data_IF_186675057877
#
_entry.id   IF_186675057877
#
_cell.length_a   1.000
_cell.length_b   1.000
_cell.length_c   1.000
_cell.angle_alpha   90.00
_cell.angle_beta   90.00
_cell.angle_gamma   90.00
#
_symmetry.space_group_name_H-M   'P 1'
#
loop_
_entity.id
_entity.type
_entity.pdbx_description
1 polymer ?
#
# COMPACT_ATOMS: atom_id res chain seq x y z
N UNK A 1 -41.85 -70.87 -40.08
CA UNK A 1 -40.97 -70.90 -41.33
C UNK A 1 -41.21 -69.67 -42.40
N UNK A 2 -41.06 -68.77 -42.64
CA UNK A 2 -41.30 -68.15 -43.16
C UNK A 2 -39.83 -67.16 -44.02
N UNK A 3 -39.29 -67.59 -44.94
CA UNK A 3 -37.74 -67.09 -45.03
C UNK A 3 -38.03 -66.42 -46.71
N UNK A 4 -38.20 -64.91 -46.73
CA UNK A 4 -37.44 -64.37 -47.56
C UNK A 4 -36.75 -64.71 -48.65
N UNK A 5 -37.32 -63.45 -50.10
CA UNK A 5 -36.54 -62.93 -51.13
C UNK A 5 -37.42 -61.77 -51.66
N UNK A 6 -36.71 -60.61 -52.23
CA UNK A 6 -36.19 -60.06 -52.84
C UNK A 6 -37.76 -59.14 -53.60
N UNK A 7 -37.90 -57.75 -53.12
CA UNK A 7 -38.17 -57.16 -54.09
C UNK A 7 -37.86 -55.73 -54.14
N UNK A 8 -36.86 -55.17 -54.75
CA UNK A 8 -36.37 -53.96 -54.89
C UNK A 8 -36.36 -52.81 -53.86
N UNK A 9 -34.72 -52.18 -53.97
CA UNK A 9 -34.54 -51.28 -53.47
C UNK A 9 -34.62 -50.39 -54.59
N UNK A 10 -35.43 -49.10 -53.72
CA UNK A 10 -35.78 -48.04 -54.45
C UNK A 10 -35.62 -47.07 -53.17
N UNK A 11 -34.27 -46.73 -52.45
CA UNK A 11 -34.53 -45.55 -50.93
C UNK A 11 -33.31 -45.30 -50.82
N UNK A 12 -32.52 -44.50 -52.02
CA UNK A 12 -31.14 -44.10 -51.39
C UNK A 12 -31.23 -43.31 -52.52
N UNK A 13 -31.60 -41.99 -53.07
CA UNK A 13 -30.70 -40.83 -53.39
C UNK A 13 -31.86 -39.99 -52.77
N UNK A 14 -32.10 -39.90 -51.88
CA UNK A 14 -32.15 -38.50 -51.18
C UNK A 14 -30.83 -38.09 -50.52
N UNK A 15 -30.11 -36.91 -51.28
CA UNK A 15 -29.13 -36.16 -50.93
C UNK A 15 -28.95 -35.95 -49.74
N UNK A 16 -27.75 -37.06 -49.08
CA UNK A 16 -27.15 -36.19 -47.88
C UNK A 16 -26.21 -35.47 -48.87
N UNK A 17 -26.57 -33.90 -48.97
CA UNK A 17 -25.54 -32.79 -48.81
C UNK A 17 -25.07 -33.13 -47.31
N UNK A 18 -24.07 -33.97 -47.47
CA UNK A 18 -22.80 -34.03 -46.54
C UNK A 18 -22.31 -32.62 -46.82
N UNK A 19 -22.19 -31.43 -45.87
CA UNK A 19 -22.10 -29.73 -46.48
C UNK A 19 -19.82 -30.85 -46.76
N UNK A 20 -19.75 -30.27 -48.02
CA UNK A 20 -18.62 -30.91 -48.08
C UNK A 20 -17.66 -30.18 -47.26
N UNK A 21 -16.66 -30.93 -46.32
CA UNK A 21 -15.93 -30.90 -45.50
C UNK A 21 -14.63 -30.27 -46.37
N UNK A 22 -14.80 -28.77 -46.91
CA UNK A 22 -13.93 -28.24 -48.05
C UNK A 22 -13.78 -27.28 -47.47
N UNK A 23 -12.52 -26.59 -47.64
CA UNK A 23 -11.89 -25.16 -47.28
C UNK A 23 -12.38 -24.33 -46.26
N UNK A 24 -12.99 -24.10 -45.09
CA UNK A 24 -12.95 -23.72 -43.92
C UNK A 24 -11.72 -23.34 -43.10
N UNK A 25 -10.51 -24.23 -43.36
CA UNK A 25 -9.15 -24.35 -43.12
C UNK A 25 -8.51 -23.23 -43.77
N UNK A 26 -8.41 -23.21 -45.30
CA UNK A 26 -7.56 -22.08 -46.26
C UNK A 26 -8.26 -20.81 -45.69
N UNK A 27 -9.74 -20.73 -45.71
CA UNK A 27 -10.16 -19.09 -45.08
C UNK A 27 -9.59 -18.86 -43.81
N UNK A 28 -9.74 -19.18 -42.98
CA UNK A 28 -9.06 -19.48 -41.46
C UNK A 28 -7.49 -18.62 -41.50
N UNK A 29 -6.99 -19.16 -42.21
CA UNK A 29 -5.40 -18.89 -42.56
C UNK A 29 -5.55 -17.71 -43.13
N UNK A 30 -6.14 -17.36 -44.60
CA UNK A 30 -6.36 -16.26 -44.99
C UNK A 30 -6.49 -15.35 -44.05
N UNK A 31 -7.52 -15.11 -43.52
CA UNK A 31 -8.20 -14.33 -42.30
C UNK A 31 -6.91 -14.12 -41.14
N UNK A 32 -6.30 -14.52 -40.83
CA UNK A 32 -5.17 -14.81 -39.71
C UNK A 32 -4.43 -14.58 -40.60
N UNK A 33 -4.12 -14.76 -41.70
CA UNK A 33 -2.96 -13.59 -42.38
C UNK A 33 -2.90 -12.32 -42.34
N UNK A 34 -4.21 -11.96 -43.07
CA UNK A 34 -4.41 -10.60 -43.26
C UNK A 34 -4.68 -9.85 -41.48
N UNK A 35 -4.93 -10.59 -40.62
CA UNK A 35 -4.72 -10.08 -39.05
C UNK A 35 -3.45 -9.85 -39.36
N UNK A 36 -2.65 -10.61 -38.87
CA UNK A 36 -0.82 -10.40 -38.99
C UNK A 36 -0.28 -8.91 -39.61
N UNK A 37 -0.66 -9.19 -41.29
CA UNK A 37 -0.62 -7.40 -41.76
C UNK A 37 -0.57 -6.34 -41.37
N UNK A 38 -1.99 -6.28 -40.66
CA UNK A 38 -2.39 -4.95 -39.97
C UNK A 38 -1.77 -4.99 -38.52
N UNK A 39 -1.65 -6.11 -38.16
CA UNK A 39 -0.99 -5.79 -36.39
C UNK A 39 0.74 -5.13 -37.16
N UNK A 40 1.45 -5.29 -38.20
CA UNK A 40 2.50 -4.69 -38.45
C UNK A 40 2.18 -3.57 -38.78
N UNK A 41 0.73 -3.14 -39.48
CA UNK A 41 0.75 -1.40 -39.93
C UNK A 41 0.28 -1.19 -38.60
N UNK A 42 0.04 -1.37 -37.36
CA UNK A 42 -0.44 -1.08 -36.00
C UNK A 42 -2.16 -0.71 -35.85
N UNK A 43 -2.77 -1.71 -36.74
CA UNK A 43 -4.60 -1.72 -36.85
C UNK A 43 -4.65 -2.67 -35.82
N UNK A 44 -4.51 -2.45 -34.74
CA UNK A 44 -4.98 -3.54 -33.75
C UNK A 44 -6.19 -3.84 -33.76
N UNK A 45 -7.52 -2.89 -33.80
CA UNK A 45 -8.97 -3.39 -34.22
C UNK A 45 -9.13 -3.76 -35.46
N UNK A 46 -8.56 -3.70 -36.66
CA UNK A 46 -8.86 -4.37 -37.98
C UNK A 46 -7.97 -6.11 -37.81
N UNK A 47 -6.90 -5.75 -37.11
CA UNK A 47 -6.20 -6.91 -36.58
C UNK A 47 -7.52 -7.91 -36.17
N UNK A 48 -7.82 -7.45 -34.81
CA UNK A 48 -8.89 -8.32 -34.44
C UNK A 48 -10.39 -8.79 -34.90
N UNK A 49 -10.82 -8.01 -36.26
CA UNK A 49 -11.83 -8.47 -36.95
C UNK A 49 -11.21 -10.34 -37.78
N UNK A 50 -10.35 -9.48 -38.29
CA UNK A 50 -9.46 -10.63 -38.62
C UNK A 50 -9.23 -11.55 -38.40
N UNK A 51 -9.04 -11.61 -37.39
CA UNK A 51 -8.40 -12.84 -36.17
C UNK A 51 -9.82 -13.26 -35.63
N UNK A 52 -10.84 -12.93 -35.34
CA UNK A 52 -12.47 -13.33 -35.23
C UNK A 52 -12.86 -13.70 -36.21
N UNK A 53 -12.77 -13.40 -37.86
CA UNK A 53 -13.28 -14.47 -39.02
C UNK A 53 -12.60 -15.63 -39.06
N UNK A 54 -11.28 -15.53 -38.70
CA UNK A 54 -10.23 -16.86 -38.71
C UNK A 54 -10.89 -18.18 -37.91
N UNK A 55 -11.26 -17.07 -36.33
CA UNK A 55 -11.56 -18.05 -35.57
C UNK A 55 -13.06 -18.93 -35.82
N UNK A 56 -13.76 -17.78 -36.41
CA UNK A 56 -15.11 -18.14 -36.79
C UNK A 56 -15.35 -19.68 -38.34
N UNK A 57 -14.44 -18.37 -38.88
CA UNK A 57 -13.98 -20.09 -39.86
C UNK A 57 -13.45 -21.63 -39.49
N UNK A 58 -12.94 -21.25 -38.96
CA UNK A 58 -12.25 -22.76 -37.89
C UNK A 58 -11.76 -22.44 -36.46
N UNK A 59 -12.94 -23.09 -35.45
CA UNK A 59 -12.82 -22.48 -34.10
C UNK A 59 -11.74 -23.22 -33.60
N UNK A 60 -11.14 -24.45 -34.08
CA UNK A 60 -9.59 -25.28 -33.71
C UNK A 60 -8.58 -24.62 -34.45
N UNK A 61 -8.18 -23.51 -35.10
CA UNK A 61 -7.30 -23.20 -35.29
C UNK A 61 -6.65 -21.90 -34.12
N UNK A 62 -5.24 -22.94 -33.54
CA UNK A 62 -5.08 -22.18 -32.40
C UNK A 62 -3.85 -21.01 -32.67
N UNK A 63 -3.38 -21.48 -33.60
CA UNK A 63 -2.92 -20.17 -34.20
C UNK A 63 -3.17 -18.83 -34.08
N UNK A 64 -4.67 -18.68 -34.98
CA UNK A 64 -5.50 -17.88 -35.10
C UNK A 64 -6.44 -17.55 -33.92
N UNK A 65 -6.45 -18.25 -32.57
CA UNK A 65 -7.03 -18.07 -31.28
C UNK A 65 -5.61 -17.45 -30.66
N UNK A 66 -4.65 -17.93 -30.52
CA UNK A 66 -3.31 -17.04 -30.21
C UNK A 66 -2.99 -15.83 -30.20
N UNK A 67 -3.60 -15.59 -31.97
CA UNK A 67 -3.26 -14.14 -32.25
C UNK A 67 -4.43 -13.17 -31.73
N UNK A 68 -5.35 -13.76 -31.88
CA UNK A 68 -6.77 -12.84 -31.14
C UNK A 68 -6.67 -12.37 -29.59
N UNK A 69 -6.17 -13.60 -28.67
CA UNK A 69 -5.57 -13.41 -28.00
C UNK A 69 -5.02 -12.28 -27.88
N UNK A 70 -3.68 -12.39 -28.19
CA UNK A 70 -2.30 -11.69 -28.32
C UNK A 70 -2.80 -10.00 -28.40
N UNK A 71 -3.54 -10.00 -30.26
CA UNK A 71 -3.95 -8.69 -30.32
C UNK A 71 -5.34 -7.71 -29.34
N UNK A 72 -6.13 -8.75 -28.65
CA UNK A 72 -6.96 -8.30 -27.22
C UNK A 72 -6.00 -7.73 -26.50
N UNK A 73 -5.01 -8.38 -26.19
CA UNK A 73 -4.36 -8.26 -24.77
C UNK A 73 -3.57 -6.89 -24.85
N UNK A 74 -3.29 -6.87 -26.22
CA UNK A 74 -2.45 -5.73 -26.80
C UNK A 74 -3.21 -4.54 -26.93
N UNK A 75 -3.99 -4.50 -26.92
CA UNK A 75 -5.32 -3.54 -27.38
C UNK A 75 -5.66 -3.10 -25.27
N UNK A 76 -5.63 -4.12 -24.89
CA UNK A 76 -6.05 -3.78 -23.64
C UNK A 76 -5.17 -3.28 -22.80
N UNK A 77 -4.28 -3.37 -23.08
CA UNK A 77 -2.67 -2.94 -22.33
C UNK A 77 -2.77 -1.24 -22.84
N UNK A 78 -2.83 -0.86 -24.20
CA UNK A 78 -3.44 0.73 -24.79
C UNK A 78 -4.33 0.85 -23.83
N UNK A 79 -5.67 0.34 -23.96
CA UNK A 79 -6.53 1.06 -23.06
C UNK A 79 -6.34 1.54 -21.75
N UNK A 80 -5.60 0.51 -20.57
CA UNK A 80 -5.14 0.72 -19.81
C UNK A 80 -4.23 1.60 -19.27
N UNK A 81 -3.18 1.82 -20.52
CA UNK A 81 -2.26 2.80 -20.48
C UNK A 81 -2.80 4.31 -20.37
N UNK A 82 -3.90 4.92 -21.25
CA UNK A 82 -4.81 5.32 -21.49
C UNK A 82 -5.97 5.84 -19.79
N UNK A 83 -5.70 5.06 -18.77
CA UNK A 83 -6.95 4.92 -18.21
C UNK A 83 -8.36 4.22 -18.34
N UNK A 84 -8.32 3.88 -19.76
CA UNK A 84 -9.70 3.67 -19.73
C UNK A 84 -9.83 2.36 -19.07
N UNK A 85 -10.00 1.96 -18.25
CA UNK A 85 -9.97 0.64 -17.15
C UNK A 85 -11.23 -0.53 -17.76
N UNK A 86 -12.54 0.51 -18.02
CA UNK A 86 -13.61 -0.53 -18.62
C UNK A 86 -13.47 -1.35 -19.51
N UNK A 87 -12.74 0.02 -20.47
CA UNK A 87 -12.29 -1.03 -22.10
C UNK A 87 -11.05 -1.85 -22.30
N UNK A 88 -10.43 -1.76 -21.23
CA UNK A 88 -9.28 -2.94 -20.97
C UNK A 88 -9.83 -4.04 -20.50
N UNK A 89 -10.62 -3.89 -19.67
CA UNK A 89 -11.17 -5.49 -18.46
C UNK A 89 -11.85 -5.86 -19.69
N UNK A 90 -12.78 -5.21 -20.34
CA UNK A 90 -13.17 -5.90 -21.94
C UNK A 90 -12.19 -6.65 -23.06
N UNK A 91 -11.42 -6.46 -22.83
CA UNK A 91 -10.20 -6.57 -23.90
C UNK A 91 -10.09 -8.22 -23.55
N UNK A 92 -9.39 -7.82 -22.00
CA UNK A 92 -8.56 -9.02 -21.29
C UNK A 92 -9.30 -9.75 -21.09
N UNK A 93 -10.38 -9.95 -20.50
CA UNK A 93 -11.91 -11.14 -20.70
C UNK A 93 -11.68 -11.28 -21.68
N UNK A 94 -12.02 -11.01 -22.90
CA UNK A 94 -12.37 -11.49 -24.32
C UNK A 94 -10.97 -12.44 -24.11
N UNK A 95 -9.82 -11.61 -24.43
CA UNK A 95 -8.19 -12.38 -24.52
C UNK A 95 -8.19 -13.87 -23.11
N UNK A 96 -9.05 -13.78 -22.25
CA UNK A 96 -8.55 -15.02 -21.13
C UNK A 96 -9.82 -15.73 -21.76
N UNK A 97 -10.94 -15.29 -22.18
CA UNK A 97 -11.66 -16.78 -23.38
C UNK A 97 -11.37 -17.38 -24.12
N UNK A 98 -10.09 -17.00 -24.64
CA UNK A 98 -9.60 -17.57 -26.12
C UNK A 98 -8.09 -18.38 -25.50
N UNK A 99 -7.41 -17.62 -24.46
CA UNK A 99 -6.61 -18.62 -24.00
C UNK A 99 -6.44 -18.08 -22.34
N UNK A 100 -7.28 -18.98 -21.31
CA UNK A 100 -8.09 -19.07 -20.40
C UNK A 100 -6.37 -19.90 -19.28
N UNK A 101 -5.34 -20.05 -19.88
CA UNK A 101 -4.28 -20.83 -18.96
C UNK A 101 -3.28 -19.35 -19.26
N UNK A 102 -3.21 -18.53 -20.07
CA UNK A 102 -1.97 -17.39 -20.54
C UNK A 102 -2.43 -16.52 -19.57
N UNK A 103 -1.10 -16.31 -17.98
CA UNK A 103 -1.21 -15.83 -17.04
C UNK A 103 -0.84 -14.57 -17.57
N UNK A 104 -0.16 -14.23 -18.64
CA UNK A 104 0.21 -12.87 -18.77
C UNK A 104 -0.83 -11.64 -19.18
N UNK A 105 -1.94 -12.47 -19.42
CA UNK A 105 -3.23 -11.78 -19.98
C UNK A 105 -4.18 -11.67 -18.38
N UNK A 106 -4.20 -12.62 -17.64
CA UNK A 106 -4.78 -12.77 -16.35
C UNK A 106 -4.04 -11.36 -15.63
N UNK A 107 -2.71 -11.56 -15.65
CA UNK A 107 -2.16 -10.37 -14.72
C UNK A 107 -2.02 -9.06 -15.11
N UNK A 108 -2.05 -9.09 -16.30
CA UNK A 108 -2.60 -7.51 -17.08
C UNK A 108 -4.26 -7.07 -16.48
N UNK A 109 -5.29 -8.34 -16.56
CA UNK A 109 -6.56 -8.13 -15.88
C UNK A 109 -6.34 -8.15 -14.51
N UNK A 110 -5.25 -8.59 -13.71
CA UNK A 110 -5.56 -8.46 -12.35
C UNK A 110 -4.85 -6.95 -11.54
N UNK A 111 -3.85 -6.57 -12.49
CA UNK A 111 -3.37 -5.54 -12.08
C UNK A 111 -4.40 -4.34 -12.98
N UNK A 112 -5.37 -4.30 -13.40
CA UNK A 112 -6.68 -3.19 -13.86
C UNK A 112 -7.70 -3.24 -12.30
N UNK A 113 -7.98 -4.85 -12.13
CA UNK A 113 -8.95 -4.93 -10.98
C UNK A 113 -8.07 -3.72 -9.39
N UNK A 114 -7.00 -3.78 -9.64
CA UNK A 114 -5.82 -3.70 -8.60
C UNK A 114 -5.99 -1.56 -8.22
N UNK A 115 -5.68 -1.70 -9.84
CA UNK A 115 -5.67 -0.02 -9.78
C UNK A 115 -7.26 0.89 -9.54
N UNK A 116 -8.05 0.07 -9.87
CA UNK A 116 -9.58 0.60 -9.49
C UNK A 116 -9.98 0.14 -8.06
N UNK A 117 -9.02 -0.46 -7.27
CA UNK A 117 -9.81 -0.57 -6.05
C UNK A 117 -10.42 -2.13 -5.76
N UNK A 118 -10.54 -2.86 -6.69
CA UNK A 118 -11.97 -3.90 -7.08
C UNK A 118 -11.10 -4.77 -6.43
N UNK A 119 -11.50 -5.15 -5.00
CA UNK A 119 -10.78 -6.26 -3.85
C UNK A 119 -11.49 -7.19 -4.30
N UNK A 120 -12.93 -7.86 -4.26
CA UNK A 120 -13.33 -8.82 -4.74
C UNK A 120 -12.47 -9.90 -6.43
N UNK A 121 -12.76 -8.90 -7.31
CA UNK A 121 -12.20 -9.06 -8.51
C UNK A 121 -10.69 -9.53 -8.32
N UNK A 122 -9.86 -8.73 -7.88
CA UNK A 122 -8.97 -8.92 -7.49
C UNK A 122 -8.05 -10.19 -7.01
N UNK A 123 -8.91 -10.49 -5.83
CA UNK A 123 -8.62 -11.58 -5.24
C UNK A 123 -8.99 -13.38 -5.86
N UNK A 124 -10.32 -12.94 -6.51
CA UNK A 124 -10.87 -14.42 -7.31
C UNK A 124 -9.48 -14.75 -9.16
N UNK A 125 -9.47 -13.21 -9.20
CA UNK A 125 -8.20 -13.64 -10.27
C UNK A 125 -6.96 -14.06 -9.55
N UNK A 126 -6.40 -13.51 -8.85
CA UNK A 126 -5.52 -13.52 -8.10
C UNK A 126 -5.37 -15.60 -7.70
N UNK A 127 -6.21 -15.98 -7.04
CA UNK A 127 -6.57 -16.99 -6.94
C UNK A 127 -6.34 -18.17 -7.90
N UNK A 128 -7.31 -17.67 -9.25
CA UNK A 128 -7.36 -18.19 -10.26
C UNK A 128 -5.78 -18.62 -10.98
N UNK A 129 -5.32 -17.60 -11.06
CA UNK A 129 -3.75 -17.43 -11.68
C UNK A 129 -2.76 -18.41 -10.83
N UNK A 130 -3.15 -18.56 -9.92
CA UNK A 130 -2.58 -19.44 -8.07
C UNK A 130 -3.10 -20.62 -8.61
N UNK A 131 -4.18 -21.24 -8.80
CA UNK A 131 -4.47 -22.89 -9.26
C UNK A 131 -3.53 -23.58 -10.75
N UNK A 132 -3.18 -22.16 -11.56
CA UNK A 132 -2.85 -22.23 -12.97
C UNK A 132 -0.99 -22.92 -12.34
N UNK A 133 -0.47 -21.99 -11.77
CA UNK A 133 0.69 -22.30 -11.22
C UNK A 133 0.76 -21.74 -9.53
N UNK A 134 0.75 -22.67 -8.83
CA UNK A 134 0.81 -22.44 -7.42
C UNK A 134 2.16 -22.52 -6.62
N UNK A 135 3.04 -22.77 -7.59
CA UNK A 135 4.61 -23.28 -6.98
C UNK A 135 5.35 -22.13 -7.63
N UNK A 136 5.07 -21.35 -8.17
CA UNK A 136 5.71 -20.13 -8.69
C UNK A 136 6.01 -19.54 -8.04
N UNK A 137 7.40 -19.01 -7.12
CA UNK A 137 7.33 -18.08 -6.17
C UNK A 137 7.31 -16.77 -6.51
N UNK A 138 7.58 -16.44 -7.72
CA UNK A 138 7.58 -14.84 -8.95
C UNK A 138 6.37 -15.11 -8.86
N UNK A 139 5.54 -15.56 -8.90
CA UNK A 139 3.94 -15.59 -9.38
C UNK A 139 3.21 -15.11 -7.69
N UNK A 140 3.68 -15.93 -7.11
CA UNK A 140 3.55 -15.54 -5.72
C UNK A 140 3.95 -14.12 -5.03
N UNK A 141 5.17 -13.67 -5.28
CA UNK A 141 5.46 -12.38 -5.04
C UNK A 141 4.53 -11.50 -5.74
N UNK A 142 4.45 -11.62 -7.28
CA UNK A 142 3.92 -10.24 -7.78
C UNK A 142 2.33 -10.43 -7.40
N UNK A 143 1.33 -11.29 -7.16
CA UNK A 143 0.12 -11.27 -6.42
C UNK A 143 0.57 -10.89 -5.21
N UNK A 144 0.70 -11.08 -4.32
CA UNK A 144 1.37 -10.54 -2.83
C UNK A 144 1.62 -9.18 -2.69
N UNK A 145 2.26 -8.60 -3.58
CA UNK A 145 2.11 -6.96 -4.29
C UNK A 145 1.35 -5.95 -4.36
N UNK A 146 0.58 -7.02 -5.15
CA UNK A 146 -0.66 -6.43 -5.53
C UNK A 146 -1.52 -6.74 -5.04
N UNK A 147 -1.70 -7.71 -4.37
CA UNK A 147 -3.06 -7.25 -2.58
C UNK A 147 -2.36 -6.12 -1.86
N UNK A 148 -1.53 -6.40 -0.93
CA UNK A 148 -0.80 -4.96 -0.51
C UNK A 148 -0.63 -4.01 -1.57
N UNK A 149 -1.30 -3.65 -2.67
CA UNK A 149 -1.13 -2.38 -2.81
C UNK A 149 -3.11 -1.84 -2.68
N UNK A 150 -3.79 -2.73 -2.53
CA UNK A 150 -5.27 -2.65 -1.73
C UNK A 150 -5.52 -2.68 -0.93
N UNK A 151 -4.24 -2.27 -0.07
CA UNK A 151 -4.27 -2.58 1.57
C UNK A 151 -4.65 -4.46 1.65
N UNK A 152 -4.67 -5.08 0.90
CA UNK A 152 -5.14 -6.17 1.89
C UNK A 152 -4.27 -7.29 1.92
N UNK A 153 -3.40 -7.09 3.38
CA UNK A 153 -2.02 -7.22 3.89
C UNK A 153 -2.57 -8.53 4.62
N UNK A 154 -3.57 -8.93 4.94
CA UNK A 154 -4.04 -10.22 5.40
C UNK A 154 -4.17 -11.55 4.29
N UNK A 155 -5.13 -11.16 2.92
CA UNK A 155 -4.57 -12.24 2.17
C UNK A 155 -3.70 -12.55 1.91
N UNK A 156 -2.48 -11.46 1.30
CA UNK A 156 -1.19 -11.62 1.09
C UNK A 156 -0.16 -12.19 2.15
N UNK A 157 -0.97 -11.99 3.36
CA UNK A 157 0.47 -13.06 4.13
C UNK A 157 -0.28 -14.21 4.17
N UNK A 158 -1.29 -14.72 4.19
CA UNK A 158 -2.03 -16.12 4.01
C UNK A 158 -1.45 -17.10 2.86
N UNK A 159 -1.31 -16.09 1.58
CA UNK A 159 -0.79 -16.40 0.33
C UNK A 159 0.59 -16.90 0.29
N UNK A 160 1.29 -16.28 1.14
CA UNK A 160 2.99 -16.31 1.42
C UNK A 160 3.03 -17.20 2.01
N UNK A 161 2.72 -16.95 3.31
CA UNK A 161 2.14 -18.36 4.47
C UNK A 161 2.40 -19.56 3.92
N UNK A 162 1.37 -19.64 3.05
CA UNK A 162 0.84 -20.52 2.59
C UNK A 162 1.95 -21.44 1.62
N UNK A 163 2.30 -20.45 0.64
CA UNK A 163 4.04 -20.91 -0.15
C UNK A 163 4.33 -21.37 0.59
N UNK A 164 5.09 -20.99 1.56
CA UNK A 164 6.05 -20.86 2.60
C UNK A 164 6.45 -22.24 3.52
N UNK A 165 4.67 -23.10 3.77
CA UNK A 165 4.73 -24.43 4.44
C UNK A 165 4.79 -25.17 3.06
N UNK A 166 4.20 -25.20 2.29
CA UNK A 166 4.28 -26.10 1.20
C UNK A 166 5.08 -26.37 -0.28
N UNK A 167 6.13 -25.66 -0.20
CA UNK A 167 7.11 -25.12 -1.27
C UNK A 167 8.08 -25.06 -0.84
N UNK A 168 9.22 -25.13 -1.41
CA UNK A 168 10.94 -25.59 -1.30
C UNK A 168 11.02 -23.54 -0.71
N UNK A 169 12.01 -23.31 0.21
CA UNK A 169 12.45 -22.26 0.58
C UNK A 169 12.83 -21.43 -0.30
N UNK A 170 12.20 -19.80 -0.16
CA UNK A 170 12.33 -19.13 -1.06
C UNK A 170 12.72 -18.11 -0.20
N UNK A 171 14.07 -16.83 -0.56
CA UNK A 171 14.37 -16.15 -0.07
C UNK A 171 13.72 -14.84 -0.17
N UNK A 172 12.71 -14.64 -1.48
CA UNK A 172 12.19 -13.44 -1.62
C UNK A 172 10.93 -13.23 -0.88
N UNK A 173 10.05 -15.07 -1.13
CA UNK A 173 9.72 -15.05 -0.07
C UNK A 173 9.23 -15.24 1.36
N UNK A 174 10.19 -15.26 1.71
CA UNK A 174 10.42 -14.84 3.18
C UNK A 174 10.68 -13.51 3.98
N UNK A 175 11.36 -12.88 2.75
CA UNK A 175 11.77 -11.46 3.23
C UNK A 175 10.41 -10.87 3.26
N UNK A 176 9.24 -11.33 2.20
CA UNK A 176 8.38 -10.28 1.51
C UNK A 176 7.15 -10.60 2.58
N UNK A 177 7.32 -11.91 3.54
CA UNK A 177 6.21 -12.49 4.74
C UNK A 177 6.67 -11.50 5.61
N UNK A 178 8.11 -11.85 6.06
CA UNK A 178 8.79 -11.13 7.09
C UNK A 178 8.27 -9.47 7.57
N UNK A 179 8.59 -8.68 6.30
CA UNK A 179 8.58 -7.63 6.07
C UNK A 179 6.61 -7.32 5.95
N UNK A 180 5.89 -7.90 6.02
CA UNK A 180 4.92 -7.72 5.74
C UNK A 180 3.75 -8.19 7.21
N UNK A 181 4.36 -9.28 7.83
CA UNK A 181 4.34 -9.32 8.96
C UNK A 181 4.64 -8.25 10.18
N UNK A 182 5.91 -7.68 10.02
CA UNK A 182 6.64 -6.54 10.84
C UNK A 182 5.60 -5.72 10.20
N UNK A 183 5.10 -4.96 9.52
CA UNK A 183 4.54 -4.01 8.84
C UNK A 183 3.12 -3.90 9.96
N UNK A 184 2.72 -5.39 9.66
CA UNK A 184 1.23 -5.56 10.75
C UNK A 184 1.11 -5.87 12.24
N UNK A 185 2.66 -5.50 12.67
CA UNK A 185 2.88 -5.79 14.34
C UNK A 185 3.43 -7.58 15.07
N UNK A 186 3.20 -7.85 13.51
CA UNK A 186 3.42 -9.49 14.00
C UNK A 186 5.05 -9.99 14.24
N UNK A 187 5.23 -9.44 15.52
CA UNK A 187 6.95 -9.62 15.70
C UNK A 187 7.30 -10.39 15.43
N UNK A 188 7.19 -11.89 16.62
CA UNK A 188 7.48 -12.74 16.59
C UNK A 188 7.64 -13.52 15.47
N UNK A 189 6.38 -13.75 14.49
CA UNK A 189 6.59 -14.48 12.75
C UNK A 189 7.45 -13.83 11.90
N UNK A 190 7.23 -12.18 12.38
CA UNK A 190 8.33 -11.34 11.21
C UNK A 190 9.58 -11.65 11.26
N UNK A 191 10.33 -12.08 12.51
CA UNK A 191 11.53 -12.21 12.99
C UNK A 191 11.72 -13.78 12.75
N UNK A 192 10.80 -14.70 12.51
CA UNK A 192 11.09 -15.82 12.14
C UNK A 192 11.53 -15.96 10.79
N UNK A 193 10.77 -15.78 9.58
CA UNK A 193 10.73 -15.75 8.29
C UNK A 193 11.81 -15.28 8.04
N UNK A 194 12.38 -13.94 8.93
CA UNK A 194 13.44 -12.79 8.18
C UNK A 194 14.98 -13.89 8.62
N UNK A 195 14.74 -14.56 9.80
CA UNK A 195 15.94 -15.48 10.24
C UNK A 195 16.04 -16.64 9.32
N UNK A 196 14.86 -16.78 8.98
CA UNK A 196 15.21 -17.99 7.47
C UNK A 196 15.60 -17.60 6.35
N UNK A 197 15.06 -16.20 5.77
CA UNK A 197 15.63 -15.92 4.87
C UNK A 197 17.55 -15.42 4.77
N UNK A 198 17.57 -15.21 6.29
CA UNK A 198 18.70 -15.10 6.39
C UNK A 198 19.87 -16.63 6.28
N UNK A 199 18.93 -17.26 6.55
CA UNK A 199 19.94 -18.94 6.87
C UNK A 199 20.10 -18.84 5.35
N UNK A 200 19.16 -18.45 4.15
CA UNK A 200 19.54 -18.93 2.77
C UNK A 200 20.36 -17.66 2.27
N UNK A 201 21.14 -16.78 2.64
CA UNK A 201 21.52 -15.42 2.41
C UNK A 201 22.04 -14.70 3.58
N UNK A 202 23.52 -15.62 4.26
CA UNK A 202 23.70 -15.12 5.55
C UNK A 202 24.55 -13.81 5.57
N UNK A 203 24.07 -12.76 4.66
CA UNK A 203 25.30 -11.39 4.20
C UNK A 203 24.26 -10.06 4.09
N UNK A 204 23.16 -10.31 3.90
CA UNK A 204 22.19 -9.39 3.70
C UNK A 204 22.49 -8.71 5.05
N UNK A 205 22.88 -7.63 5.16
CA UNK A 205 22.83 -6.61 6.11
C UNK A 205 21.41 -5.95 6.20
N UNK A 206 20.67 -5.58 5.53
CA UNK A 206 19.10 -5.02 5.66
C UNK A 206 17.96 -5.90 6.31
N UNK A 207 18.40 -7.24 5.89
CA UNK A 207 17.77 -7.94 6.91
C UNK A 207 18.09 -8.51 8.36
N UNK A 208 19.46 -8.54 8.32
CA UNK A 208 20.68 -8.23 9.84
C UNK A 208 19.52 -7.36 10.68
N UNK A 209 20.13 -6.19 9.82
CA UNK A 209 19.70 -4.54 10.80
C UNK A 209 17.97 -4.71 10.95
N UNK A 210 17.42 -5.58 10.44
CA UNK A 210 15.72 -5.47 10.36
C UNK A 210 15.45 -6.21 11.79
N UNK A 211 16.09 -7.93 11.46
CA UNK A 211 15.75 -8.78 12.61
C UNK A 211 16.11 -7.92 14.12
N UNK A 212 17.77 -7.65 13.79
CA UNK A 212 17.89 -7.17 15.07
C UNK A 212 16.75 -5.57 15.56
N UNK A 213 16.57 -4.67 14.78
CA UNK A 213 15.62 -4.04 15.13
C UNK A 213 14.20 -4.60 15.88
N UNK A 214 13.12 -5.73 15.31
CA UNK A 214 12.60 -6.54 15.59
C UNK A 214 12.84 -6.89 16.63
N UNK A 215 14.41 -7.44 17.14
CA UNK A 215 14.51 -8.02 18.50
C UNK A 215 14.25 -6.85 19.54
N UNK A 216 15.16 -5.63 19.30
CA UNK A 216 14.72 -4.25 20.11
C UNK A 216 12.99 -3.77 20.26
N UNK A 217 12.49 -3.77 19.72
CA UNK A 217 11.18 -3.80 19.62
C UNK A 217 10.33 -4.54 20.33
N UNK A 218 10.74 -6.12 19.84
CA UNK A 218 10.23 -7.09 20.92
C UNK A 218 10.56 -7.28 22.48
N UNK A 219 11.79 -7.12 22.97
CA UNK A 219 12.24 -6.57 23.89
C UNK A 219 11.72 -5.45 24.72
N UNK A 220 11.31 -4.44 24.26
CA UNK A 220 10.38 -3.49 24.93
C UNK A 220 9.27 -4.16 25.13
N UNK A 221 8.39 -4.45 24.16
CA UNK A 221 7.30 -4.90 24.76
C UNK A 221 7.14 -6.23 25.46
N UNK A 222 7.43 -7.09 25.20
CA UNK A 222 7.72 -7.92 26.70
C UNK A 222 7.06 -7.53 27.86
N UNK A 223 7.92 -6.24 28.01
CA UNK A 223 7.89 -5.77 29.57
C UNK A 223 7.10 -4.70 30.13
N UNK A 224 6.36 -4.49 28.90
CA UNK A 224 5.01 -3.66 28.96
C UNK A 224 3.59 -4.12 29.61
N UNK A 225 3.22 -3.28 30.17
CA UNK A 225 1.92 -2.90 30.99
C UNK A 225 1.17 -2.10 29.96
N UNK A 226 -0.29 -2.60 29.80
CA UNK A 226 -1.36 -1.54 29.34
C UNK A 226 -2.53 -1.05 29.88
N UNK A 227 -3.03 0.25 30.09
CA UNK A 227 -4.00 0.70 30.70
C UNK A 227 -4.66 0.83 29.34
N UNK A 228 -5.75 1.83 29.13
CA UNK A 228 -7.11 2.37 28.69
C UNK A 228 -7.81 3.67 29.63
N UNK A 229 -8.44 4.09 28.84
CA UNK A 229 -9.48 5.10 29.37
C UNK A 229 -10.18 5.29 27.80
N UNK A 230 -10.91 6.51 27.96
CA UNK A 230 -12.21 6.91 27.43
C UNK A 230 -11.15 7.27 25.95
N UNK A 231 -10.64 7.61 25.50
CA UNK A 231 -10.17 8.38 24.39
C UNK A 231 -8.03 7.62 23.66
N UNK A 232 -7.49 6.67 24.90
CA UNK A 232 -6.51 6.36 24.77
C UNK A 232 -5.72 5.09 25.20
N UNK A 233 -5.49 4.63 24.42
CA UNK A 233 -4.73 3.34 25.15
C UNK A 233 -3.40 3.35 25.14
N UNK A 234 -2.46 2.73 26.61
CA UNK A 234 -1.21 3.23 26.78
C UNK A 234 -0.70 2.23 26.88
N UNK A 235 0.37 1.70 26.57
CA UNK A 235 1.64 0.75 26.32
C UNK A 235 2.59 1.38 27.14
N UNK A 236 3.02 0.99 28.35
CA UNK A 236 4.63 1.54 29.02
C UNK A 236 5.22 0.69 30.22
N UNK A 237 6.24 0.71 30.39
CA UNK A 237 6.96 -0.62 30.92
C UNK A 237 6.91 -0.59 32.11
N UNK A 238 6.75 -1.73 32.92
CA UNK A 238 6.32 -2.02 33.70
C UNK A 238 7.23 -1.05 34.96
N UNK A 239 8.20 -0.86 35.24
CA UNK A 239 9.15 -0.27 36.05
C UNK A 239 8.17 1.17 36.27
N UNK A 240 7.58 1.85 35.68
CA UNK A 240 7.15 3.15 35.91
C UNK A 240 5.94 3.22 36.91
N UNK A 241 6.13 4.66 37.39
CA UNK A 241 5.69 4.51 39.05
C UNK A 241 3.87 4.96 38.73
N UNK A 242 3.26 4.93 39.28
CA UNK A 242 1.72 4.69 38.47
C UNK A 242 1.46 6.28 38.73
N UNK A 243 2.23 7.72 39.61
CA UNK A 243 1.88 8.78 39.49
C UNK A 243 2.53 9.20 38.32
N UNK A 244 3.64 9.00 37.61
CA UNK A 244 4.18 9.29 36.04
C UNK A 244 3.00 8.94 35.48
N UNK A 245 2.38 7.74 35.31
CA UNK A 245 1.39 7.32 34.44
C UNK A 245 -0.05 8.50 34.21
N UNK A 246 -0.70 8.38 35.49
CA UNK A 246 -1.52 9.65 35.73
C UNK A 246 -1.34 10.52 34.95
N UNK A 247 -0.10 11.15 35.59
CA UNK A 247 0.42 12.62 34.66
C UNK A 247 0.19 12.33 33.46
N UNK A 248 0.98 11.81 32.38
CA UNK A 248 0.93 11.39 31.19
C UNK A 248 -0.76 11.21 30.47
N UNK A 249 -1.15 10.69 31.61
CA UNK A 249 -2.93 10.25 30.77
C UNK A 249 -3.81 11.72 30.92
N UNK A 250 -3.61 11.87 31.74
CA UNK A 250 -3.74 13.48 32.49
C UNK A 250 -3.93 15.01 31.71
N UNK A 251 -2.14 14.98 30.90
CA UNK A 251 -1.59 15.14 29.75
C UNK A 251 -2.32 14.94 28.62
N UNK A 252 -2.36 13.66 27.96
CA UNK A 252 -3.53 13.32 26.93
C UNK A 252 -5.02 13.61 26.63
N UNK A 253 -5.14 13.90 27.50
CA UNK A 253 -6.69 14.22 28.06
C UNK A 253 -6.91 16.00 27.65
N UNK A 254 -6.20 16.61 28.11
CA UNK A 254 -5.98 17.83 28.48
C UNK A 254 -5.50 18.00 26.30
N UNK A 255 -4.40 17.42 25.94
CA UNK A 255 -4.47 17.37 24.32
C UNK A 255 -5.78 16.98 23.84
N UNK A 256 -6.19 16.47 24.34
CA UNK A 256 -7.17 15.48 23.24
C UNK A 256 -8.80 16.84 23.19
N UNK A 257 -8.86 17.16 24.34
CA UNK A 257 -9.54 18.57 24.61
C UNK A 257 -9.39 19.57 23.87
N UNK A 258 -8.17 20.29 24.19
CA UNK A 258 -7.65 21.17 23.58
C UNK A 258 -7.34 21.30 21.86
N UNK A 259 -6.59 19.83 21.98
CA UNK A 259 -6.18 20.87 20.27
C UNK A 259 -7.20 19.89 19.17
N UNK A 260 -7.85 19.26 19.94
CA UNK A 260 -9.20 18.98 19.35
C UNK A 260 -10.17 19.88 19.19
N UNK A 261 -10.17 20.81 19.68
CA UNK A 261 -11.13 21.89 19.81
C UNK A 261 -10.71 22.69 18.91
N UNK A 262 -9.13 23.27 18.41
CA UNK A 262 -9.01 23.94 17.51
C UNK A 262 -8.94 23.26 15.96
N UNK A 263 -8.73 22.17 16.08
CA UNK A 263 -8.80 21.57 14.61
C UNK A 263 -10.49 20.75 14.46
N UNK A 264 -11.23 21.10 15.30
CA UNK A 264 -12.50 20.01 14.97
C UNK A 264 -12.77 18.78 14.58
N UNK A 265 -11.37 18.21 15.33
CA UNK A 265 -11.55 16.74 15.23
C UNK A 265 -11.07 16.06 16.39
N UNK A 266 -11.57 14.73 16.58
CA UNK A 266 -11.59 13.76 17.50
C UNK A 266 -11.85 12.67 17.05
N UNK A 267 -10.55 11.73 17.47
CA UNK A 267 -10.64 10.42 16.85
C UNK A 267 -11.33 9.56 17.33
N UNK A 268 -12.09 9.06 16.76
CA UNK A 268 -13.62 8.13 16.75
C UNK A 268 -12.87 6.41 17.48
N UNK A 269 -11.90 5.87 17.68
CA UNK A 269 -10.88 5.06 17.87
C UNK A 269 -10.37 5.21 18.90
N UNK A 270 -9.78 4.63 20.23
CA UNK A 270 -8.63 4.74 21.20
C UNK A 270 -7.58 4.93 20.55
N UNK A 271 -7.20 5.79 20.42
CA UNK A 271 -5.46 6.70 20.36
C UNK A 271 -4.63 5.60 20.94
N UNK A 272 -3.66 5.18 20.08
CA UNK A 272 -2.66 4.13 20.52
C UNK A 272 -1.56 4.78 20.90
N UNK A 273 -0.84 4.65 22.57
CA UNK A 273 -0.17 5.66 22.73
C UNK A 273 1.02 4.68 23.68
N UNK A 274 2.32 5.11 23.11
CA UNK A 274 3.66 4.14 23.48
C UNK A 274 4.17 4.72 24.69
N UNK A 275 4.58 4.77 25.91
CA UNK A 275 5.55 5.01 26.69
C UNK A 275 6.95 4.11 26.76
N UNK A 276 7.86 4.68 26.62
CA UNK A 276 9.44 4.24 26.55
C UNK A 276 10.31 4.93 27.49
N UNK A 277 11.19 4.11 27.98
CA UNK A 277 12.40 4.86 28.54
C UNK A 277 12.96 5.63 27.48
N UNK A 278 13.47 6.58 27.75
CA UNK A 278 14.35 7.52 27.14
C UNK A 278 15.74 6.55 26.50
N UNK A 279 16.32 5.81 27.01
CA UNK A 279 17.28 5.03 26.41
C UNK A 279 16.85 3.73 25.60
N UNK A 280 15.62 3.13 25.92
CA UNK A 280 15.10 2.41 25.24
C UNK A 280 15.03 2.96 23.32
N UNK A 281 13.93 4.31 23.80
CA UNK A 281 13.62 4.49 22.63
C UNK A 281 14.44 5.31 21.66
N UNK A 282 16.28 5.75 22.36
CA UNK A 282 16.77 5.73 21.56
C UNK A 282 17.69 4.98 20.57
N UNK A 283 17.33 3.89 22.14
CA UNK A 283 18.22 2.15 21.51
C UNK A 283 17.27 1.53 20.00
N UNK A 284 15.76 1.63 19.99
CA UNK A 284 14.96 1.07 19.11
C UNK A 284 15.34 1.91 17.91
N UNK A 285 14.91 2.92 18.12
CA UNK A 285 14.49 3.82 16.51
C UNK A 285 15.87 4.98 16.38
N UNK A 286 17.31 4.36 16.87
CA UNK A 286 18.09 4.90 16.16
C UNK A 286 18.22 6.90 16.46
N UNK A 287 17.58 7.18 16.50
CA UNK A 287 17.22 8.86 16.47
C UNK A 287 18.07 9.77 17.50
N UNK A 288 18.58 11.07 16.57
CA UNK A 288 19.55 11.96 17.42
C UNK A 288 18.99 12.62 18.42
N UNK A 289 19.73 12.87 19.52
CA UNK A 289 19.57 12.96 20.73
C UNK A 289 18.35 14.46 21.35
N UNK A 290 17.87 14.92 19.68
CA UNK A 290 17.49 15.69 20.05
C UNK A 290 15.94 15.79 19.57
N UNK A 291 15.31 14.68 19.03
CA UNK A 291 14.50 13.98 19.32
C UNK A 291 13.54 13.46 20.24
N UNK A 292 12.80 14.49 20.55
CA UNK A 292 11.93 14.70 21.74
C UNK A 292 10.82 13.86 22.27
N UNK A 293 10.40 13.10 20.68
CA UNK A 293 9.22 11.92 20.18
C UNK A 293 9.24 11.46 18.90
N UNK A 294 8.47 10.40 19.16
CA UNK A 294 8.41 10.08 17.07
C UNK A 294 6.53 9.51 17.09
N UNK A 295 6.09 10.17 16.18
CA UNK A 295 4.84 9.81 15.32
C UNK A 295 4.94 9.03 14.18
N UNK A 296 4.85 7.39 14.13
CA UNK A 296 4.85 6.92 12.77
C UNK A 296 3.80 6.15 12.43
N UNK A 297 2.49 6.65 13.23
CA UNK A 297 1.18 6.07 13.20
C UNK A 297 0.51 5.84 14.40
N UNK A 298 2.02 5.82 15.66
CA UNK A 298 1.35 5.43 16.65
C UNK A 298 2.12 6.51 17.01
N UNK A 299 1.71 7.10 18.63
CA UNK A 299 2.53 8.29 19.45
C UNK A 299 3.47 7.52 20.05
N UNK A 300 4.80 7.90 20.40
CA UNK A 300 5.86 7.02 21.05
C UNK A 300 6.70 8.11 21.99
N UNK A 301 6.63 8.12 23.44
CA UNK A 301 6.54 9.11 24.32
C UNK A 301 8.02 8.88 24.95
N UNK A 302 8.77 8.61 24.67
CA UNK A 302 9.95 8.93 25.43
C UNK A 302 10.41 9.49 26.79
N UNK A 303 9.64 8.70 27.86
CA UNK A 303 10.26 9.53 29.09
C UNK A 303 11.35 9.13 29.71
N UNK A 304 11.95 10.08 30.77
CA UNK A 304 13.05 10.14 31.46
C UNK A 304 12.13 9.68 33.02
N UNK A 305 12.72 9.01 34.33
CA UNK A 305 12.74 9.23 35.69
C UNK A 305 12.49 10.41 36.01
N UNK A 306 13.54 11.43 35.61
CA UNK A 306 13.97 12.94 36.02
C UNK A 306 13.12 13.67 35.26
N UNK A 307 12.24 13.79 34.28
CA UNK A 307 11.83 14.89 33.48
C UNK A 307 10.84 15.75 34.28
N UNK A 308 10.72 16.84 34.31
CA UNK A 308 9.57 17.64 34.06
C UNK A 308 8.09 17.96 34.06
N UNK A 309 7.51 17.69 34.56
CA UNK A 309 5.84 17.57 34.20
C UNK A 309 5.99 18.71 32.63
N UNK A 310 5.94 19.67 32.90
CA UNK A 310 6.37 20.79 31.59
C UNK A 310 7.28 20.07 30.91
N UNK A 311 8.27 19.32 30.80
CA UNK A 311 8.94 18.75 29.47
C UNK A 311 8.04 17.83 28.68
N UNK A 312 7.77 17.05 29.39
CA UNK A 312 6.61 16.26 29.54
C UNK A 312 5.25 16.99 28.67
N UNK A 313 4.47 17.29 29.12
CA UNK A 313 3.54 17.99 28.83
C UNK A 313 3.77 18.85 27.29
N UNK A 314 5.05 19.36 26.94
CA UNK A 314 5.37 19.98 25.45
C UNK A 314 5.40 18.35 24.48
N UNK A 315 6.13 17.47 25.28
CA UNK A 315 6.37 16.53 24.01
C UNK A 315 4.83 15.61 23.70
N UNK A 316 4.38 15.54 24.50
CA UNK A 316 3.16 14.69 24.48
C UNK A 316 1.86 15.68 23.69
N UNK A 317 1.90 16.80 23.60
CA UNK A 317 1.10 17.72 23.06
C UNK A 317 1.85 17.75 21.60
N UNK A 318 2.94 17.41 21.34
CA UNK A 318 3.70 17.98 19.50
C UNK A 318 3.34 16.65 19.19
N UNK A 319 3.72 15.42 19.96
CA UNK A 319 3.21 14.01 19.41
C UNK A 319 1.76 13.76 18.89
N UNK A 320 1.03 14.18 19.71
CA UNK A 320 -0.32 13.74 20.12
C UNK A 320 -0.75 15.09 18.32
N UNK A 321 -0.38 16.33 18.51
CA UNK A 321 -0.55 17.24 17.11
C UNK A 321 -0.31 16.51 16.18
N UNK A 322 1.21 15.90 15.84
CA UNK A 322 1.13 15.03 14.73
C UNK A 322 0.33 13.87 14.18
N UNK A 323 -0.44 13.42 15.56
CA UNK A 323 -1.49 12.35 15.29
C UNK A 323 -2.55 12.92 14.40
N UNK A 324 -2.89 14.06 14.99
CA UNK A 324 -4.46 14.57 14.51
C UNK A 324 -4.51 15.27 12.75
N UNK A 325 -3.30 16.00 12.99
CA UNK A 325 -2.48 16.32 11.70
C UNK A 325 -2.65 15.69 10.54
N UNK A 326 -1.90 14.23 11.27
CA UNK A 326 -1.97 12.68 10.32
C UNK A 326 -3.55 12.30 9.72
N UNK A 327 -4.58 12.56 10.86
CA UNK A 327 -5.83 11.85 10.43
C UNK A 327 -6.27 12.81 9.46
N UNK A 328 -6.84 14.08 9.90
CA UNK A 328 -7.63 14.84 9.11
C UNK A 328 -6.97 15.43 7.95
N UNK A 329 -5.62 14.96 7.76
CA UNK A 329 -5.23 15.07 6.18
C UNK A 329 -4.85 14.20 5.34
N UNK A 330 -4.98 13.03 6.09
CA UNK A 330 -4.67 11.77 5.51
C UNK A 330 -3.26 11.44 5.30
N UNK A 331 -2.29 11.97 6.12
CA UNK A 331 -0.72 11.78 5.73
C UNK A 331 -0.56 12.75 4.71
N UNK A 332 -1.33 13.92 4.24
CA UNK A 332 -1.01 14.61 2.86
C UNK A 332 -0.81 16.01 3.53
N UNK A 333 -0.52 16.31 5.08
CA UNK A 333 -0.42 17.63 4.90
C UNK A 333 0.66 18.14 5.18
N UNK A 334 1.11 19.90 4.66
CA UNK A 334 2.91 20.08 4.29
C UNK A 334 3.51 20.34 5.54
N UNK A 335 4.71 19.72 5.47
CA UNK A 335 5.68 19.55 6.64
C UNK A 335 5.61 21.20 7.65
N UNK A 336 5.47 21.78 6.56
CA UNK A 336 6.32 23.11 7.61
C UNK A 336 4.49 23.75 8.26
N UNK A 337 3.58 23.22 8.17
CA UNK A 337 2.07 23.36 8.90
C UNK A 337 2.16 22.15 9.82
N UNK A 338 2.50 20.94 9.59
CA UNK A 338 2.18 20.09 10.66
C UNK A 338 3.38 20.05 11.51
N UNK A 339 4.55 20.40 11.29
CA UNK A 339 5.84 20.63 12.60
C UNK A 339 5.70 22.19 12.96
N UNK A 340 4.68 23.46 12.21
CA UNK A 340 4.48 24.68 12.78
C UNK A 340 3.27 24.57 13.50
N UNK A 341 1.95 23.94 13.78
CA UNK A 341 1.57 23.52 14.40
C UNK A 341 1.77 22.60 15.84
N UNK A 342 2.65 21.44 15.47
CA UNK A 342 3.30 20.30 16.59
C UNK A 342 3.72 21.43 17.51
N UNK A 343 4.47 22.32 17.01
CA UNK A 343 4.97 23.65 18.06
C UNK A 343 4.25 24.88 18.45
N UNK A 344 3.26 24.79 18.12
CA UNK A 344 2.67 25.98 18.30
C UNK A 344 1.40 25.57 19.64
N UNK A 345 1.26 24.53 19.59
CA UNK A 345 0.29 23.37 20.37
C UNK A 345 1.36 23.26 21.82
N UNK A 346 2.40 22.88 21.69
CA UNK A 346 3.32 23.23 22.85
C UNK A 346 3.19 23.77 23.84
N UNK A 347 3.04 25.07 24.03
CA UNK A 347 2.94 26.13 24.41
C UNK A 347 1.90 26.85 24.70
N UNK A 348 0.89 25.92 24.95
CA UNK A 348 -0.29 26.81 25.20
C UNK A 348 -1.11 28.06 24.49
N UNK A 349 -0.56 28.21 22.91
CA UNK A 349 -1.10 28.81 22.55
C UNK A 349 -1.24 30.76 22.81
N UNK A 350 0.29 30.70 23.85
CA UNK A 350 0.61 32.56 23.79
C UNK A 350 1.25 32.55 22.04
N UNK A 351 0.38 32.87 21.19
CA UNK A 351 0.37 33.74 20.04
C UNK A 351 2.29 34.24 20.82
N UNK A 352 3.08 34.28 20.30
CA UNK A 352 3.81 34.79 20.15
C UNK A 352 4.23 36.00 19.05
N UNK A 353 3.15 36.96 20.20
CA UNK A 353 3.57 39.03 19.60
C UNK A 353 5.13 38.81 19.75
N UNK A 354 5.27 38.55 18.16
CA UNK A 354 6.56 39.03 17.88
C UNK A 354 7.65 37.65 18.32
N UNK A 355 7.82 36.84 17.78
CA UNK A 355 9.19 35.89 17.64
C UNK A 355 10.02 37.05 16.74
N UNK A 356 11.11 37.53 17.29
CA UNK A 356 11.85 38.26 17.03
C UNK A 356 12.57 37.85 15.75
N UNK A 357 12.05 38.81 14.54
CA UNK A 357 12.65 38.94 12.92
C UNK A 357 14.38 38.89 13.38
N UNK A 358 15.02 39.58 14.31
CA UNK A 358 16.61 39.35 14.41
C UNK A 358 16.96 37.82 14.31
N UNK A 359 16.44 37.25 14.97
CA UNK A 359 17.04 35.56 15.65
C UNK A 359 16.52 35.12 13.65
N UNK A 360 15.59 35.51 12.79
CA UNK A 360 16.08 34.98 11.68
C UNK A 360 16.78 35.23 10.22
N UNK A 361 17.37 36.26 10.62
CA UNK A 361 18.29 37.38 9.80
C UNK A 361 17.79 37.70 8.46
N UNK A 362 16.43 38.07 8.40
CA UNK A 362 15.48 38.78 8.04
C UNK A 362 15.18 37.42 6.42
N UNK A 363 15.42 36.52 6.53
CA UNK A 363 14.76 35.26 5.82
C UNK A 363 13.81 34.96 5.94
N UNK A 364 12.78 35.19 5.11
CA UNK A 364 11.34 34.53 4.80
C UNK A 364 11.68 33.68 3.83
N UNK A 365 11.64 32.25 4.68
CA UNK A 365 11.86 30.83 3.73
C UNK A 365 10.22 30.95 3.33
N UNK A 366 10.24 31.11 1.94
CA UNK A 366 9.02 30.44 1.23
C UNK A 366 8.60 28.83 1.89
N UNK A 367 7.18 28.63 1.46
CA UNK A 367 6.90 27.07 2.17
C UNK A 367 7.51 26.17 1.46
N UNK A 368 7.89 25.57 0.18
CA UNK A 368 8.50 25.34 -0.46
C UNK A 368 10.34 25.00 0.03
N UNK A 369 10.82 26.13 0.77
CA UNK A 369 12.25 26.14 0.86
C UNK A 369 12.06 25.54 2.66
N UNK A 370 11.04 25.63 3.43
CA UNK A 370 10.63 24.83 4.49
C UNK A 370 10.96 23.18 4.62
N UNK A 371 10.02 22.96 3.63
CA UNK A 371 9.73 22.05 3.24
C UNK A 371 11.02 20.84 2.87
N UNK A 372 12.12 21.48 1.51
CA UNK A 372 12.87 20.83 1.30
C UNK A 372 14.11 21.02 2.35
N UNK A 373 14.16 21.65 3.29
CA UNK A 373 15.04 21.70 4.50
C UNK A 373 14.76 20.37 5.36
N UNK A 374 13.34 20.32 5.47
CA UNK A 374 13.10 19.14 6.52
C UNK A 374 13.62 17.92 5.74
N UNK A 375 13.64 17.94 4.58
CA UNK A 375 13.70 16.45 3.70
C UNK A 375 14.67 16.32 3.81
N UNK A 376 15.42 17.42 3.73
CA UNK A 376 17.43 17.72 3.45
C UNK A 376 18.43 16.57 4.90
N UNK A 377 17.47 16.35 5.89
CA UNK A 377 18.19 15.93 6.38
C UNK A 377 18.93 16.64 7.62
N UNK A 378 18.51 17.51 8.15
CA UNK A 378 18.70 18.95 9.17
C UNK A 378 20.01 18.73 10.15
N UNK A 379 21.08 18.92 10.33
CA UNK A 379 21.67 18.98 11.68
C UNK A 379 20.46 19.64 12.29
N UNK A 380 21.12 19.09 14.44
CA UNK A 380 20.17 19.57 14.98
C UNK A 380 20.40 21.24 15.03
N UNK A 381 21.49 22.15 14.61
CA UNK A 381 21.39 23.46 14.61
C UNK A 381 20.24 24.28 13.45
N UNK A 382 20.48 22.79 12.23
CA UNK A 382 19.69 23.60 11.17
C UNK A 382 18.19 23.27 11.06
N UNK A 383 17.85 21.97 12.44
CA UNK A 383 17.07 21.67 12.54
C UNK A 383 15.58 22.75 13.47
N UNK A 384 16.40 22.99 14.39
CA UNK A 384 15.81 24.23 15.27
C UNK A 384 15.59 25.20 14.28
N UNK A 385 16.22 25.90 13.77
CA UNK A 385 15.90 27.05 12.31
C UNK A 385 14.67 26.88 11.81
N UNK A 386 14.79 25.30 11.21
CA UNK A 386 13.53 24.57 10.28
C UNK A 386 12.10 24.97 11.65
N UNK A 387 12.34 24.34 12.77
CA UNK A 387 11.05 24.54 13.48
C UNK A 387 10.55 25.64 13.94
N UNK A 388 11.55 26.82 14.21
CA UNK A 388 11.52 28.03 14.30
C UNK A 388 10.49 28.49 12.81
N UNK A 389 10.82 28.38 11.75
CA UNK A 389 10.45 29.14 10.54
C UNK A 389 8.87 28.61 10.31
N UNK A 390 8.81 26.95 10.51
CA UNK A 390 7.49 26.37 10.47
C UNK A 390 6.61 26.88 11.35
N UNK A 391 6.68 27.16 12.50
CA UNK A 391 6.16 27.75 13.67
C UNK A 391 5.61 29.30 13.58
N UNK A 392 6.55 30.60 13.13
CA UNK A 392 6.45 31.44 12.31
C UNK A 392 5.61 32.00 11.08
N UNK A 393 5.41 30.60 10.24
CA UNK A 393 4.76 30.61 9.03
C UNK A 393 3.40 30.40 9.29
N UNK A 394 3.27 29.55 10.66
CA UNK A 394 1.81 28.83 10.76
C UNK A 394 0.85 29.72 11.53
N UNK A 395 1.60 30.46 12.99
CA UNK A 395 1.02 31.31 13.41
C UNK A 395 0.77 32.74 12.47
N UNK A 396 1.12 33.23 11.35
CA UNK A 396 1.21 33.91 10.65
C UNK A 396 0.10 33.62 10.01
N UNK A 397 -0.33 32.43 9.11
CA UNK A 397 -1.72 31.43 8.30
C UNK A 397 -2.42 31.78 9.15
N UNK A 398 -2.59 31.14 10.77
CA UNK A 398 -3.52 31.39 11.47
C UNK A 398 -3.83 32.90 11.78
N UNK A 399 -2.76 33.53 11.91
CA UNK A 399 -3.59 34.86 12.63
C UNK A 399 -4.50 35.95 11.35
N UNK A 400 -3.87 35.48 9.89
CA UNK A 400 -4.41 36.55 8.98
C UNK A 400 -5.61 35.39 8.32
N UNK A 401 -5.86 34.35 8.06
CA UNK A 401 -7.05 33.37 7.69
C UNK A 401 -7.68 32.55 9.05
N UNK A 402 -7.40 32.70 9.91
CA UNK A 402 -8.44 32.04 10.86
C UNK A 402 -8.27 30.41 11.04
N UNK A 403 -8.36 29.13 12.09
CA UNK A 403 -8.79 28.28 12.32
C UNK A 403 -9.47 27.38 10.90
N UNK A 404 -10.25 27.65 10.36
CA UNK A 404 -11.28 27.34 9.31
C UNK A 404 -10.16 27.00 8.46
N UNK A 405 -9.64 28.03 7.94
CA UNK A 405 -8.61 27.68 6.78
C UNK A 405 -7.26 26.84 6.66
N UNK A 406 -7.04 26.27 8.27
CA UNK A 406 -6.21 25.65 8.62
C UNK A 406 -6.98 24.28 8.63
N UNK A 407 -8.03 24.14 8.86
CA UNK A 407 -8.84 22.64 8.77
C UNK A 407 -8.89 22.36 6.97
N UNK A 408 -9.83 23.15 7.00
CA UNK A 408 -9.52 23.46 5.10
C UNK A 408 -8.10 22.78 4.12
N UNK A 409 -7.10 23.74 5.17
CA UNK A 409 -5.85 23.12 4.22
C UNK A 409 -5.40 21.96 4.64
N UNK A 410 -5.69 21.65 5.55
CA UNK A 410 -5.29 19.81 6.13
C UNK A 410 -6.62 19.27 5.10
N UNK A 411 -7.97 18.97 5.11
CA UNK A 411 -8.38 18.62 4.36
C UNK A 411 -8.40 18.22 2.61
N UNK A 412 -7.71 19.60 2.45
CA UNK A 412 -8.00 19.53 0.73
C UNK A 412 -6.16 19.70 0.61
N UNK A 413 -5.40 18.98 0.80
CA UNK A 413 -4.14 18.77 0.84
C UNK A 413 -4.07 17.57 -0.57
N UNK A 414 -4.26 18.20 -1.92
CA UNK A 414 -4.49 17.45 -3.13
C UNK A 414 -2.15 16.78 -3.28
#
# INVERSE_FOLDING_TARGET
MIRVKIILLLFLLSLFAVPLRGDNQEESWLFNSLGIEKIKKGDLTGAIKDFESACRANPFNDTAMANLACARNNLGVFFASKKKYPDAIRCFTAAKVQKPEDISVRLNLLAVYINLKKQNFAENEAKDILTLRPNDPKLVLKIALALQKIQNNETAIELLQKYADNSEPNFDIFVMLGKLLYKTGDFKNAKYYLALASELFPADKKIIALIEKIEREMHVEDNQRKLSNAHFKLAYPANFLPEKIEEILEILEEAYSEIGGYLEFYPENLTEVTVMNTSDFRYVHELPKWAAGMYDGTIKIPVSLNCSYETLRKTIRHEYTHHLVFNLSEGKAPIWLNEGLAQLFETSLEYPEQIDNNELQGAELCEKQIELGFKSKPNSVEAKKLYALALNKTSRFIVSNGWEAVINKLKLSD
#
